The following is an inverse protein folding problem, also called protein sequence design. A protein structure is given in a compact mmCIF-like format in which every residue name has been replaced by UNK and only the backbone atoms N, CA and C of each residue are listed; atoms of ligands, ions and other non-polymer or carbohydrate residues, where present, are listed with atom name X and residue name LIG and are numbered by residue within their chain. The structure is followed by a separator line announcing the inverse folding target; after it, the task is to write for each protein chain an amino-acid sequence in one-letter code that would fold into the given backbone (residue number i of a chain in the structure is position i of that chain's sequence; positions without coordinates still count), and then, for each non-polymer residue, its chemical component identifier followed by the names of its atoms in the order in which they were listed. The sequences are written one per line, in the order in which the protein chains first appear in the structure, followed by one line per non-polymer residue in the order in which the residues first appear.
data_IF_381289507149
#
_entry.id   IF_381289507149
#
_cell.length_a   1.000
_cell.length_b   1.000
_cell.length_c   1.000
_cell.angle_alpha   90.00
_cell.angle_beta   90.00
_cell.angle_gamma   90.00
#
_symmetry.space_group_name_H-M   'P 1'
#
loop_
_entity.id
_entity.type
_entity.pdbx_description
1 polymer ?
#
# COMPACT_ATOMS: atom_id res chain seq x y z
N UNK A 1 -0.29 -0.16 27.06
CA UNK A 1 -0.48 -0.10 25.99
C UNK A 1 0.09 -1.32 25.20
N UNK A 2 0.67 -2.07 25.29
CA UNK A 2 1.64 -2.64 24.48
C UNK A 2 0.91 -4.15 25.00
N UNK A 3 0.22 -4.15 26.14
CA UNK A 3 -0.57 -5.61 26.46
C UNK A 3 -1.99 -6.31 26.12
N UNK A 4 -2.72 -4.89 25.28
CA UNK A 4 -4.04 -5.17 25.26
C UNK A 4 -4.09 -5.48 23.55
N UNK A 5 -3.04 -5.31 22.90
CA UNK A 5 -2.70 -5.28 21.60
C UNK A 5 -2.43 -7.14 21.56
N UNK A 6 -1.33 -7.82 22.32
CA UNK A 6 -1.45 -9.08 22.31
C UNK A 6 -2.46 -9.99 22.64
N UNK A 7 -2.68 -9.02 23.57
CA UNK A 7 -4.00 -10.12 23.90
C UNK A 7 -5.50 -10.12 22.96
N UNK A 8 -5.57 -9.22 22.51
CA UNK A 8 -6.34 -8.84 21.55
C UNK A 8 -6.31 -10.14 20.08
N UNK A 9 -5.14 -10.08 19.68
CA UNK A 9 -4.72 -11.40 18.58
C UNK A 9 -4.85 -12.60 18.99
N UNK A 10 -4.72 -13.29 20.56
CA UNK A 10 -5.07 -14.27 21.12
C UNK A 10 -6.67 -14.35 21.16
N UNK A 11 -7.10 -13.01 21.41
CA UNK A 11 -8.81 -13.40 21.08
C UNK A 11 -9.32 -13.75 19.91
N UNK A 12 -8.58 -13.22 18.71
CA UNK A 12 -8.82 -13.53 17.64
C UNK A 12 -8.70 -14.92 16.83
N UNK A 13 -7.20 -15.45 17.26
CA UNK A 13 -6.78 -16.83 16.62
C UNK A 13 -7.76 -17.41 17.58
N UNK A 14 -8.43 -17.30 18.84
CA UNK A 14 -9.59 -18.28 19.77
C UNK A 14 -10.64 -18.05 18.97
N UNK A 15 -11.42 -16.41 18.28
CA UNK A 15 -12.55 -16.78 17.94
C UNK A 15 -12.35 -17.41 16.65
N UNK A 16 -11.35 -17.52 15.52
CA UNK A 16 -11.41 -17.67 14.53
C UNK A 16 -11.21 -19.52 14.41
N UNK A 17 -10.36 -20.04 15.47
CA UNK A 17 -10.71 -21.43 15.74
C UNK A 17 -11.97 -22.22 16.62
N UNK A 18 -12.71 -21.27 16.87
CA UNK A 18 -14.27 -21.90 17.62
C UNK A 18 -14.82 -20.61 18.41
N UNK A 19 -14.77 -19.93 17.66
CA UNK A 19 -16.06 -18.76 17.84
C UNK A 19 -15.76 -18.08 19.34
N UNK A 20 -16.79 -17.25 19.96
CA UNK A 20 -16.64 -17.02 21.01
C UNK A 20 -16.95 -17.34 22.56
N UNK A 21 -17.11 -18.83 22.40
CA UNK A 21 -16.88 -19.99 23.22
C UNK A 21 -15.39 -19.78 23.62
N UNK A 22 -14.76 -20.24 22.72
CA UNK A 22 -13.22 -20.32 22.76
C UNK A 22 -12.61 -19.08 22.97
N UNK A 23 -12.88 -17.93 22.77
CA UNK A 23 -12.14 -16.67 23.41
C UNK A 23 -12.21 -16.68 25.04
N UNK A 24 -13.55 -16.72 25.42
CA UNK A 24 -13.96 -16.81 27.28
C UNK A 24 -13.65 -18.05 28.02
N UNK A 25 -12.83 -19.15 27.03
CA UNK A 25 -12.46 -20.00 27.43
C UNK A 25 -10.91 -19.86 27.99
N UNK A 26 -10.00 -19.25 26.35
CA UNK A 26 -8.78 -19.34 26.73
C UNK A 26 -8.45 -17.46 27.64
N UNK A 27 -9.20 -17.08 27.33
CA UNK A 27 -9.00 -15.59 28.49
C UNK A 27 -9.86 -15.26 29.57
N UNK A 28 -10.26 -16.82 29.87
CA UNK A 28 -10.64 -17.04 31.33
C UNK A 28 -10.48 -15.66 32.50
N UNK A 29 -10.66 -15.29 33.34
CA UNK A 29 -10.34 -14.25 34.27
C UNK A 29 -9.18 -12.74 33.63
N UNK A 30 -9.21 -12.27 32.11
CA UNK A 30 -8.65 -11.25 31.80
C UNK A 30 -9.38 -10.26 31.81
N UNK A 31 -9.34 -9.03 32.62
CA UNK A 31 -9.88 -8.41 32.68
C UNK A 31 -10.69 -7.57 31.70
N UNK A 32 -10.55 -7.29 30.35
CA UNK A 32 -10.48 -6.97 29.04
C UNK A 32 -11.67 -7.90 28.77
N UNK A 33 -12.04 -9.03 29.22
CA UNK A 33 -12.60 -10.15 28.36
C UNK A 33 -13.70 -9.56 27.62
N UNK A 34 -14.49 -9.19 28.02
CA UNK A 34 -15.48 -8.39 26.72
C UNK A 34 -15.20 -7.41 26.12
N UNK A 35 -14.10 -6.39 26.35
CA UNK A 35 -13.82 -6.06 25.16
C UNK A 35 -12.92 -6.43 24.09
N UNK A 36 -11.91 -7.50 24.44
CA UNK A 36 -11.16 -8.61 23.57
C UNK A 36 -12.66 -9.44 22.93
N UNK A 37 -13.67 -9.81 23.37
CA UNK A 37 -14.49 -10.21 22.61
C UNK A 37 -15.64 -9.81 22.08
N UNK A 38 -15.63 -8.59 22.19
CA UNK A 38 -16.54 -7.18 21.25
C UNK A 38 -15.44 -7.22 19.80
N UNK A 39 -14.76 -7.03 20.39
CA UNK A 39 -13.55 -6.73 19.18
C UNK A 39 -13.07 -7.40 18.18
N UNK A 40 -13.00 -8.60 18.55
CA UNK A 40 -13.05 -9.80 17.98
C UNK A 40 -14.43 -10.31 17.01
N UNK A 41 -15.85 -9.85 17.24
CA UNK A 41 -16.93 -10.29 16.85
C UNK A 41 -16.80 -8.55 15.90
N UNK A 42 -16.10 -7.58 15.81
CA UNK A 42 -16.70 -6.40 15.23
C UNK A 42 -17.19 -5.70 15.74
N UNK A 43 -17.94 -5.67 16.89
CA UNK A 43 -19.22 -5.20 17.72
C UNK A 43 -18.19 -3.87 18.24
N UNK A 44 -17.32 -3.79 18.60
CA UNK A 44 -15.83 -2.89 19.00
C UNK A 44 -14.88 -2.60 17.91
N UNK A 45 -14.47 -1.48 17.77
CA UNK A 45 -13.85 -0.71 16.91
C UNK A 45 -14.68 0.31 15.78
N UNK A 46 -13.39 0.99 15.59
CA UNK A 46 -13.93 1.99 14.28
C UNK A 46 -14.23 1.21 13.10
N UNK A 47 -15.87 1.78 12.37
CA UNK A 47 -16.26 1.06 11.39
C UNK A 47 -14.74 1.57 10.14
N UNK A 48 -14.90 0.38 9.57
CA UNK A 48 -14.13 0.42 7.95
C UNK A 48 -14.26 1.39 7.00
N UNK A 49 -13.56 2.94 7.09
CA UNK A 49 -13.75 3.48 6.45
C UNK A 49 -13.66 3.51 5.08
N UNK A 50 -14.58 2.92 4.13
CA UNK A 50 -14.40 2.75 3.33
C UNK A 50 -13.56 3.72 2.01
N UNK A 51 -12.75 3.73 0.80
CA UNK A 51 -12.35 4.90 -0.14
C UNK A 51 -13.50 5.80 -0.23
N UNK A 52 -13.28 6.81 -0.35
CA UNK A 52 -14.00 8.17 -0.54
C UNK A 52 -14.73 7.86 -1.66
N UNK A 53 -16.14 8.23 -1.88
CA UNK A 53 -16.58 8.11 -2.68
C UNK A 53 -16.01 9.51 -3.97
N UNK A 54 -16.28 8.90 -5.21
CA UNK A 54 -15.30 9.34 -6.29
C UNK A 54 -15.83 11.49 -6.83
N UNK A 55 -16.70 11.81 -5.28
CA UNK A 55 -17.40 13.31 -5.48
C UNK A 55 -16.24 13.99 -4.96
N UNK A 56 -15.90 15.28 -5.78
CA UNK A 56 -14.90 16.08 -5.55
C UNK A 56 -13.72 15.74 -5.70
N UNK A 57 -13.03 14.36 -5.87
CA UNK A 57 -11.53 13.86 -6.20
C UNK A 57 -10.94 14.77 -7.20
N UNK A 58 -10.23 15.35 -6.84
CA UNK A 58 -9.17 16.26 -7.87
C UNK A 58 -8.18 15.58 -8.31
N UNK A 59 -7.33 15.51 -9.62
CA UNK A 59 -6.19 14.69 -10.05
C UNK A 59 -5.49 15.05 -8.94
N UNK A 60 -4.52 14.03 -9.22
CA UNK A 60 -3.32 14.28 -7.81
C UNK A 60 -2.37 15.20 -8.83
N UNK A 61 -2.19 16.56 -7.97
CA UNK A 61 -1.38 17.17 -8.58
C UNK A 61 -0.39 17.05 -7.32
N UNK A 62 1.43 16.60 -7.48
CA UNK A 62 2.10 16.71 -7.03
C UNK A 62 2.65 17.80 -6.28
N UNK A 63 2.68 17.63 -5.11
CA UNK A 63 3.42 19.06 -4.08
C UNK A 63 4.86 19.29 -4.79
N UNK A 64 5.13 20.68 -5.20
CA UNK A 64 6.62 21.21 -5.45
C UNK A 64 7.27 20.11 -6.86
N UNK A 65 8.49 19.71 -6.33
CA UNK A 65 8.79 19.73 -7.88
C UNK A 65 8.80 18.06 -7.59
N UNK A 66 7.48 17.00 -7.64
CA UNK A 66 7.41 15.73 -7.82
C UNK A 66 7.51 15.46 -9.55
N UNK A 67 8.49 14.58 -9.30
CA UNK A 67 8.29 14.16 -11.05
C UNK A 67 8.23 12.48 -11.19
N UNK A 68 7.80 11.75 -9.71
CA UNK A 68 7.84 10.31 -9.51
C UNK A 68 5.99 10.32 -10.57
N UNK A 69 5.95 10.92 -9.92
CA UNK A 69 4.35 10.68 -10.76
C UNK A 69 4.13 10.28 -12.10
N UNK A 70 4.33 11.89 -12.88
CA UNK A 70 5.23 11.95 -14.06
C UNK A 70 5.46 11.13 -14.98
N UNK A 71 6.58 10.57 -14.41
CA UNK A 71 7.40 9.53 -14.80
C UNK A 71 6.81 7.90 -14.96
N UNK A 72 5.62 8.02 -14.00
CA UNK A 72 5.05 6.26 -13.61
C UNK A 72 4.11 6.80 -14.98
N UNK A 73 3.22 7.94 -15.33
CA UNK A 73 1.96 8.16 -16.09
C UNK A 73 2.47 7.87 -17.20
N UNK A 74 4.00 8.44 -17.71
CA UNK A 74 4.68 8.41 -19.18
C UNK A 74 4.61 7.39 -19.35
N UNK A 75 5.73 6.55 -18.53
CA UNK A 75 5.30 4.94 -18.55
C UNK A 75 4.29 4.20 -18.99
N UNK A 76 2.99 4.16 -18.67
CA UNK A 76 1.57 3.42 -18.42
C UNK A 76 1.06 4.02 -19.74
N UNK A 77 1.13 5.20 -20.19
CA UNK A 77 0.76 6.00 -21.24
C UNK A 77 1.11 6.04 -22.70
N UNK A 78 2.68 6.06 -22.31
CA UNK A 78 3.97 6.29 -23.59
C UNK A 78 4.08 4.99 -24.31
N UNK A 79 4.96 4.37 -23.23
CA UNK A 79 6.05 3.25 -23.39
C UNK A 79 5.20 2.25 -23.06
N UNK A 80 3.72 1.73 -22.21
CA UNK A 80 3.29 0.57 -22.17
C UNK A 80 2.05 0.41 -22.91
N UNK A 81 1.97 2.08 -23.84
CA UNK A 81 0.60 2.11 -24.20
C UNK A 81 -0.62 1.62 -23.84
N UNK A 82 -1.30 2.19 -22.55
CA UNK A 82 -2.48 1.98 -21.90
C UNK A 82 -3.27 2.42 -22.70
N UNK A 83 -4.45 2.58 -22.46
CA UNK A 83 -5.88 2.96 -22.70
C UNK A 83 -5.86 4.18 -21.89
N UNK A 84 -6.32 5.42 -22.02
CA UNK A 84 -6.45 6.73 -21.40
C UNK A 84 -7.58 6.23 -19.99
N UNK A 85 -8.67 5.67 -20.75
CA UNK A 85 -9.63 4.95 -19.82
C UNK A 85 -8.71 4.67 -18.39
N UNK A 86 -7.84 3.22 -18.92
CA UNK A 86 -7.53 2.72 -17.87
C UNK A 86 -6.08 3.35 -16.53
N UNK A 87 -5.25 4.49 -17.28
CA UNK A 87 -5.00 5.67 -16.91
C UNK A 87 -5.36 6.18 -15.80
N UNK A 88 -7.03 6.66 -16.38
CA UNK A 88 -7.61 7.79 -15.62
C UNK A 88 -7.85 6.70 -14.40
N UNK A 89 -8.14 5.44 -14.40
CA UNK A 89 -8.80 4.79 -13.29
C UNK A 89 -7.66 4.56 -12.43
N UNK A 90 -6.41 4.27 -13.03
CA UNK A 90 -5.20 3.89 -12.16
C UNK A 90 -4.92 5.71 -11.08
N UNK A 91 -4.86 6.50 -11.95
CA UNK A 91 -4.89 7.86 -11.28
C UNK A 91 -5.74 7.94 -10.41
N UNK A 92 -7.06 7.76 -10.15
CA UNK A 92 -8.23 7.81 -9.45
C UNK A 92 -8.28 7.03 -8.29
N UNK A 93 -8.22 6.06 -8.50
CA UNK A 93 -8.07 4.96 -7.70
C UNK A 93 -6.67 5.27 -6.57
N UNK A 94 -5.50 5.61 -6.92
CA UNK A 94 -4.46 6.00 -6.05
C UNK A 94 -4.50 7.48 -5.74
N UNK A 95 -4.98 8.14 -6.22
CA UNK A 95 -5.67 9.53 -5.59
C UNK A 95 -5.91 9.57 -4.32
N UNK A 96 -7.41 8.73 -4.46
CA UNK A 96 -8.67 8.04 -3.04
C UNK A 96 -7.44 7.71 -2.14
N UNK A 97 -6.64 7.03 -2.25
CA UNK A 97 -5.81 6.22 -1.59
C UNK A 97 -4.86 7.23 -0.74
N UNK A 98 -4.47 8.06 -1.58
CA UNK A 98 -3.67 9.21 -1.38
C UNK A 98 -4.35 10.32 -0.57
N UNK A 99 -5.45 10.20 -0.17
CA UNK A 99 -6.19 10.98 0.46
C UNK A 99 -6.38 10.79 1.72
N UNK A 100 -6.51 9.78 2.03
CA UNK A 100 -6.75 9.10 3.13
C UNK A 100 -5.54 8.84 4.07
N UNK A 101 -3.88 9.14 2.82
CA UNK A 101 -3.25 9.14 3.66
C UNK A 101 -2.69 10.79 4.09
N UNK A 102 -1.58 10.87 4.26
CA UNK A 102 -1.26 12.45 4.54
C UNK A 102 -0.29 12.87 3.85
N UNK A 103 -1.12 13.61 3.24
CA UNK A 103 -0.48 14.67 2.02
C UNK A 103 0.65 15.10 2.74
N UNK A 104 1.31 15.49 3.62
CA UNK A 104 2.64 15.67 4.38
C UNK A 104 3.13 14.20 5.39
N UNK A 105 3.97 13.67 5.31
CA UNK A 105 4.08 12.66 6.50
C UNK A 105 4.52 13.80 7.49
N UNK A 106 3.67 13.30 8.81
CA UNK A 106 3.98 13.56 9.99
C UNK A 106 4.74 12.89 10.56
N UNK A 107 5.49 13.04 11.90
CA UNK A 107 6.20 12.54 12.78
C UNK A 107 4.72 12.30 13.83
N UNK A 108 4.05 12.26 14.07
CA UNK A 108 2.89 11.15 14.92
C UNK A 108 2.79 9.96 15.08
N UNK A 109 2.35 10.10 16.29
CA UNK A 109 2.03 8.27 17.12
C UNK A 109 0.91 7.62 16.29
N UNK A 110 0.40 7.80 15.66
CA UNK A 110 -0.75 7.27 14.57
C UNK A 110 -0.36 6.59 13.37
N UNK A 111 -0.67 5.46 12.66
CA UNK A 111 -0.29 5.23 11.19
C UNK A 111 -1.59 5.28 10.83
N UNK A 112 -1.86 4.80 9.32
CA UNK A 112 -2.98 4.63 8.12
C UNK A 112 -2.89 3.17 7.64
N UNK A 113 -3.17 2.76 7.85
CA UNK A 113 -3.57 0.83 7.62
C UNK A 113 -4.86 0.54 6.80
N UNK A 114 -4.55 0.27 5.62
CA UNK A 114 -5.66 0.09 4.09
C UNK A 114 -5.23 -1.37 4.16
N UNK A 115 -6.40 -1.73 3.62
CA UNK A 115 -6.08 -3.18 2.02
C UNK A 115 -6.99 -2.82 1.02
N UNK A 116 -6.32 -3.18 0.19
CA UNK A 116 -6.59 -2.86 -1.35
C UNK A 116 -7.10 -4.27 -2.11
N UNK A 117 -8.22 -4.94 -2.15
CA UNK A 117 -8.31 -6.08 -2.53
C UNK A 117 -8.65 -6.02 -3.95
N UNK A 118 -8.55 -6.70 -4.63
CA UNK A 118 -8.62 -7.27 -6.37
C UNK A 118 -8.32 -8.54 -7.13
N UNK A 119 -8.59 -8.71 -7.76
CA UNK A 119 -8.79 -9.69 -8.98
C UNK A 119 -7.43 -10.21 -9.13
N UNK A 120 -7.12 -11.36 -9.67
CA UNK A 120 -5.87 -11.86 -9.92
C UNK A 120 -5.62 -11.10 -11.40
N UNK A 121 -4.65 -10.96 -11.63
CA UNK A 121 -3.95 -10.00 -12.98
C UNK A 121 -4.67 -8.55 -13.10
N UNK A 122 -5.62 -8.15 -12.06
CA UNK A 122 -6.13 -6.96 -11.84
C UNK A 122 -5.04 -5.42 -11.74
N UNK A 123 -4.18 -5.33 -12.17
CA UNK A 123 -3.29 -4.62 -12.16
C UNK A 123 -2.49 -4.26 -10.46
N UNK A 124 -2.54 -4.95 -9.67
CA UNK A 124 -2.03 -4.80 -8.63
C UNK A 124 -0.71 -3.85 -8.29
N UNK A 125 0.43 -4.40 -8.81
CA UNK A 125 1.56 -4.19 -9.30
C UNK A 125 1.65 -2.77 -9.64
N UNK A 126 0.20 -1.69 -10.65
CA UNK A 126 0.95 -1.06 -11.27
C UNK A 126 0.22 -0.25 -10.42
N UNK A 127 -0.91 -0.31 -9.81
CA UNK A 127 -1.60 0.17 -8.35
C UNK A 127 -0.64 0.55 -7.49
N UNK A 128 0.07 -0.78 -6.35
CA UNK A 128 1.09 0.22 -5.53
C UNK A 128 2.27 0.86 -6.43
N UNK A 129 3.11 1.24 -7.00
CA UNK A 129 3.77 1.53 -7.74
C UNK A 129 3.06 3.24 -8.28
N UNK A 130 2.02 3.16 -8.98
CA UNK A 130 1.45 4.01 -8.96
C UNK A 130 1.56 5.12 -8.13
N UNK A 131 0.81 4.34 -6.70
CA UNK A 131 0.37 4.94 -4.79
C UNK A 131 2.05 5.45 -4.83
N UNK A 132 3.24 4.34 -4.24
CA UNK A 132 4.66 4.75 -3.81
C UNK A 132 5.20 6.24 -4.72
N UNK A 133 4.69 6.29 -6.10
CA UNK A 133 5.06 7.30 -6.61
C UNK A 133 4.48 8.45 -6.40
N UNK A 134 3.27 8.70 -6.13
CA UNK A 134 2.54 10.20 -5.46
C UNK A 134 3.13 10.47 -3.95
N UNK A 135 3.17 9.12 -3.37
CA UNK A 135 3.64 9.27 -1.81
C UNK A 135 5.16 9.93 -1.94
N UNK A 136 5.73 9.33 -2.80
CA UNK A 136 7.40 9.85 -2.97
C UNK A 136 7.16 11.91 -3.53
N UNK A 137 6.23 11.26 -3.95
CA UNK A 137 6.38 13.24 -4.59
C UNK A 137 5.74 14.32 -3.42
N UNK A 138 4.55 13.20 -2.74
CA UNK A 138 3.99 14.10 -1.25
C UNK A 138 5.10 13.99 -0.21
N UNK A 139 6.39 13.57 -0.27
CA UNK A 139 7.51 13.79 0.88
C UNK A 139 7.97 12.33 1.34
N UNK A 140 7.04 11.41 1.30
CA UNK A 140 7.40 9.59 1.92
C UNK A 140 8.87 9.65 1.43
N UNK A 141 9.65 9.23 1.79
CA UNK A 141 10.98 9.00 1.86
C UNK A 141 11.57 7.39 1.92
N UNK A 142 10.67 6.46 2.92
CA UNK A 142 11.02 5.41 2.93
C UNK A 142 9.71 4.40 2.75
N UNK A 143 9.95 2.95 1.65
CA UNK A 143 9.24 2.04 1.37
C UNK A 143 9.31 1.14 1.21
N UNK A 144 8.61 -0.47 1.83
CA UNK A 144 8.11 -1.66 2.51
C UNK A 144 7.91 -2.08 1.94
N UNK A 145 7.96 -2.84 0.66
CA UNK A 145 7.02 -3.81 0.25
C UNK A 145 7.60 -5.40 0.33
N UNK A 146 6.31 -6.18 0.90
CA UNK A 146 6.50 -7.40 1.41
C UNK A 146 6.13 -8.24 0.43
N UNK A 147 6.03 -8.89 -0.26
CA UNK A 147 5.89 -9.50 -1.52
C UNK A 147 5.66 -11.27 -1.14
N UNK A 148 4.61 -11.50 -1.19
CA UNK A 148 4.80 -13.03 -0.94
C UNK A 148 5.26 -14.30 -0.37
N UNK A 149 4.88 -15.38 0.00
CA UNK A 149 5.73 -16.22 0.74
C UNK A 149 7.34 -16.60 0.37
N UNK A 150 7.53 -16.74 -1.51
CA UNK A 150 8.16 -17.82 -2.00
C UNK A 150 9.51 -16.41 -2.76
N UNK A 151 10.39 -16.77 -2.63
CA UNK A 151 11.95 -15.74 -3.09
C UNK A 151 11.53 -15.27 -4.82
N UNK A 152 10.57 -15.97 -5.34
CA UNK A 152 10.73 -16.06 -6.98
C UNK A 152 9.33 -14.75 -7.05
N UNK A 153 8.49 -14.66 -6.18
CA UNK A 153 7.48 -13.45 -6.19
C UNK A 153 7.91 -12.60 -5.65
N UNK A 154 9.17 -12.35 -4.98
CA UNK A 154 9.55 -11.13 -4.14
C UNK A 154 10.67 -10.66 -5.12
N UNK A 155 11.30 -11.44 -5.89
CA UNK A 155 12.29 -11.17 -7.00
C UNK A 155 11.79 -10.38 -8.12
N UNK A 156 10.59 -10.90 -8.61
CA UNK A 156 9.59 -10.64 -9.96
C UNK A 156 9.00 -9.45 -8.92
N UNK A 157 8.54 -9.30 -8.25
CA UNK A 157 7.99 -7.32 -7.67
C UNK A 157 9.12 -6.58 -7.44
N UNK A 158 9.95 -7.24 -6.90
CA UNK A 158 11.14 -6.12 -6.89
C UNK A 158 12.02 -5.85 -8.17
N UNK A 159 11.91 -6.84 -8.72
CA UNK A 159 12.36 -5.99 -10.35
C UNK A 159 11.37 -5.51 -11.21
N UNK A 160 10.05 -5.30 -11.12
CA UNK A 160 9.16 -4.46 -11.39
C UNK A 160 9.17 -3.29 -11.07
N UNK A 161 9.13 -3.15 -10.08
CA UNK A 161 9.15 -1.94 -8.97
C UNK A 161 10.75 -1.17 -9.45
N UNK A 162 11.53 -1.91 -9.57
CA UNK A 162 13.03 -1.48 -9.55
C UNK A 162 12.94 -0.67 -11.33
N UNK A 163 12.25 -1.30 -12.12
CA UNK A 163 12.07 -0.71 -13.45
C UNK A 163 11.16 0.08 -13.99
N UNK A 164 10.22 0.00 -12.97
CA UNK A 164 8.72 0.51 -13.04
C UNK A 164 8.48 2.38 -12.06
N UNK A 165 9.21 1.97 -10.94
CA UNK A 165 9.13 3.26 -10.23
C UNK A 165 10.43 3.77 -10.25
N UNK A 166 11.82 3.21 -10.81
CA UNK A 166 12.93 3.89 -9.89
C UNK A 166 13.77 4.02 -11.30
N UNK A 167 13.59 3.30 -12.33
CA UNK A 167 14.57 3.28 -13.37
C UNK A 167 15.88 2.87 -12.91
N UNK A 168 16.31 2.01 -12.12
CA UNK A 168 17.55 1.41 -11.43
C UNK A 168 17.86 0.14 -12.52
N UNK A 169 16.77 -0.83 -12.61
CA UNK A 169 16.57 -1.69 -13.06
C UNK A 169 16.31 -1.63 -14.44
N UNK A 170 17.10 -1.83 -15.90
CA UNK A 170 17.53 -1.51 -17.38
C UNK A 170 17.32 -3.10 -17.74
N UNK A 171 16.79 -3.48 -18.87
CA UNK A 171 16.05 -4.27 -19.74
C UNK A 171 17.47 -4.15 -20.72
N UNK A 172 18.04 -4.97 -20.91
CA UNK A 172 18.98 -5.10 -21.48
C UNK A 172 18.53 -4.55 -23.20
N UNK A 173 17.57 -4.66 -23.73
CA UNK A 173 16.93 -3.87 -25.00
C UNK A 173 16.17 -2.65 -24.76
N UNK A 174 16.21 -2.37 -23.70
CA UNK A 174 16.33 -0.21 -23.75
C UNK A 174 14.41 -0.84 -23.23
N UNK A 175 14.07 -1.70 -22.53
CA UNK A 175 12.83 -2.10 -22.63
C UNK A 175 12.17 -0.77 -21.46
N UNK A 176 10.78 -1.36 -21.21
CA UNK A 176 9.75 -0.64 -20.42
C UNK A 176 10.11 -0.41 -19.37
N UNK A 177 10.99 0.92 -18.66
CA UNK A 177 11.18 1.49 -17.82
C UNK A 177 11.41 2.82 -17.64
N UNK A 178 11.05 3.64 -16.67
CA UNK A 178 10.83 4.59 -16.21
C UNK A 178 12.65 5.46 -16.45
N UNK A 179 12.73 6.54 -16.71
CA UNK A 179 14.37 7.45 -16.80
C UNK A 179 14.37 7.67 -15.90
N UNK A 180 15.47 7.18 -14.83
CA UNK A 180 15.97 7.69 -13.99
C UNK A 180 16.78 8.65 -13.48
N UNK A 181 17.39 9.61 -14.91
CA UNK A 181 18.17 10.41 -15.06
C UNK A 181 16.73 11.96 -14.74
N UNK A 182 15.42 11.69 -14.84
CA UNK A 182 14.58 12.15 -15.20
C UNK A 182 13.46 12.72 -13.75
N UNK A 183 13.92 12.05 -12.86
CA UNK A 183 13.95 12.07 -11.27
C UNK A 183 14.38 13.36 -10.47
N UNK A 184 13.52 13.85 -9.68
CA UNK A 184 14.22 15.02 -9.09
C UNK A 184 14.83 14.41 -7.84
N UNK A 185 14.43 13.16 -7.33
CA UNK A 185 15.37 12.39 -6.30
C UNK A 185 15.55 11.11 -6.37
N UNK A 186 17.10 11.12 -6.59
CA UNK A 186 17.13 9.53 -6.38
C UNK A 186 16.65 8.02 -5.64
N UNK A 187 16.33 7.32 -6.49
CA UNK A 187 15.98 5.92 -5.36
C UNK A 187 17.31 5.23 -5.16
N UNK A 188 16.95 4.70 -3.52
CA UNK A 188 18.31 3.88 -2.81
C UNK A 188 17.66 2.72 -2.70
N UNK A 189 17.96 1.69 -3.01
CA UNK A 189 17.43 0.04 -2.87
C UNK A 189 18.32 0.01 -1.96
N UNK A 190 17.75 -0.94 -1.13
CA UNK A 190 18.26 -1.00 0.29
C UNK A 190 18.30 -3.14 0.21
N UNK A 191 17.51 -3.41 -0.60
CA UNK A 191 18.07 -5.18 -0.31
C UNK A 191 18.29 -5.57 -1.76
N UNK A 192 19.25 -6.84 -1.93
CA UNK A 192 19.35 -7.34 -3.16
C UNK A 192 18.28 -7.82 -3.26
N UNK A 193 18.51 -8.05 -5.14
CA UNK A 193 17.59 -9.29 -5.52
C UNK A 193 18.51 -10.79 -5.61
N UNK A 194 17.55 -11.60 -5.01
CA UNK A 194 18.54 -13.04 -4.29
C UNK A 194 19.17 -13.72 -5.49
#
# INVERSE_FOLDING_TARGET
MMELSARYLLALDAYDSGGEREVRKRLKGDPDLETLVGLAKGEIGQDVIGIPPEEGLTSFLPTGEGKNWAAVLDLHSTKKKWPSESVGELDKSTSRIMTHLCAKPHRGNYGHYGLVVGHVQSGKTSNYTALCSKAADSGYNLFIVLAGLYNDLREQTQTRLLRELTGLDKDRKGGIHIDHAQLSRQWKRITKKG
#
